data_IF_261574286891
#
_entry.id   IF_261574286891
#
_cell.length_a   1.000
_cell.length_b   1.000
_cell.length_c   1.000
_cell.angle_alpha   90.00
_cell.angle_beta   90.00
_cell.angle_gamma   90.00
#
_symmetry.space_group_name_H-M   'P 1'
#
loop_
_entity.id
_entity.type
_entity.pdbx_description
1 polymer ?
#
# COMPACT_ATOMS: atom_id res chain seq x y z
N UNK A 1 -22.84 6.78 -1.72
CA UNK A 1 -21.08 6.93 -1.77
C UNK A 1 -20.81 5.57 -1.54
N UNK A 2 -20.01 5.49 -2.43
CA UNK A 2 -18.73 3.86 -2.22
C UNK A 2 -18.04 4.53 -1.48
N UNK A 3 -17.11 4.35 -0.07
CA UNK A 3 -15.69 4.73 0.66
C UNK A 3 -14.84 4.39 0.07
N UNK A 4 -13.79 5.45 -0.45
CA UNK A 4 -12.98 5.50 -0.92
C UNK A 4 -11.99 3.77 -0.62
N UNK A 5 -12.89 3.29 0.73
CA UNK A 5 -11.74 2.12 1.51
C UNK A 5 -12.36 0.71 -0.03
N UNK A 6 -13.35 1.24 0.01
CA UNK A 6 -14.21 0.45 -0.68
C UNK A 6 -13.74 0.17 -2.45
N UNK A 7 -13.92 1.20 -2.49
CA UNK A 7 -12.80 1.44 -3.88
C UNK A 7 -11.81 0.95 -4.21
N UNK A 8 -10.92 1.21 -3.06
CA UNK A 8 -9.52 0.38 -3.25
C UNK A 8 -9.88 -0.98 -2.98
N UNK A 9 -10.33 -1.64 -2.75
CA UNK A 9 -10.60 -2.98 -2.16
C UNK A 9 -10.90 -3.51 -3.69
N UNK A 10 -11.82 -2.83 -4.30
CA UNK A 10 -12.70 -3.49 -5.65
C UNK A 10 -11.47 -3.49 -6.10
N UNK A 11 -10.82 -2.20 -6.70
CA UNK A 11 -9.55 -1.83 -7.81
C UNK A 11 -8.32 -2.47 -7.39
N UNK A 12 -8.26 -2.91 -6.68
CA UNK A 12 -6.66 -4.06 -6.46
C UNK A 12 -7.02 -5.34 -6.89
N UNK A 13 -8.46 -5.69 -7.21
CA UNK A 13 -8.26 -7.28 -8.56
C UNK A 13 -7.46 -6.77 -9.68
N UNK A 14 -7.73 -5.49 -9.90
CA UNK A 14 -7.25 -4.85 -11.52
C UNK A 14 -5.45 -4.90 -11.39
N UNK A 15 -5.06 -4.52 -10.41
CA UNK A 15 -3.55 -4.07 -9.92
C UNK A 15 -2.94 -5.87 -10.85
N UNK A 16 -1.69 -5.45 -11.52
CA UNK A 16 -0.92 -6.43 -11.98
C UNK A 16 0.24 -6.22 -11.59
N UNK A 17 1.42 -7.13 -12.21
CA UNK A 17 2.73 -7.09 -11.55
C UNK A 17 3.38 -5.93 -12.58
N UNK A 18 2.77 -5.46 -13.63
CA UNK A 18 3.38 -4.27 -14.31
C UNK A 18 3.32 -2.82 -13.79
N UNK A 19 1.81 -3.20 -12.59
CA UNK A 19 1.74 -1.90 -12.18
C UNK A 19 3.01 -1.02 -11.02
N UNK A 20 3.12 -0.25 -10.65
CA UNK A 20 3.39 0.42 -9.57
C UNK A 20 2.51 1.24 -8.87
N UNK A 21 2.24 1.11 -7.71
CA UNK A 21 1.16 1.17 -6.48
C UNK A 21 1.83 2.03 -5.63
N UNK A 22 1.33 3.06 -5.12
CA UNK A 22 1.97 4.25 -4.23
C UNK A 22 1.21 4.44 -3.42
N UNK A 23 1.32 3.98 -1.78
CA UNK A 23 0.53 4.34 -0.66
C UNK A 23 1.18 5.41 -0.01
N UNK A 24 0.13 6.09 0.56
CA UNK A 24 0.71 7.36 1.31
C UNK A 24 0.01 7.10 2.90
N UNK A 25 0.41 7.22 3.53
CA UNK A 25 -0.20 7.14 5.41
C UNK A 25 1.03 7.54 6.20
N UNK A 26 0.60 8.43 6.96
CA UNK A 26 1.38 9.01 8.08
C UNK A 26 1.86 8.36 8.54
N UNK A 27 0.55 7.17 9.17
CA UNK A 27 0.75 6.52 10.59
C UNK A 27 1.65 5.51 10.19
N UNK A 28 1.24 5.29 8.93
CA UNK A 28 2.31 3.74 8.52
C UNK A 28 1.03 2.45 8.57
N UNK A 29 -0.02 2.65 9.02
CA UNK A 29 -0.68 1.48 10.02
C UNK A 29 -1.85 1.64 10.09
N UNK A 30 -2.38 2.39 8.67
CA UNK A 30 -3.80 2.36 8.29
C UNK A 30 -4.18 0.65 7.59
N UNK A 31 -5.21 0.47 8.58
CA UNK A 31 -5.38 -1.23 8.24
C UNK A 31 -5.95 -1.72 6.93
N UNK A 32 -7.05 -1.35 5.96
CA UNK A 32 -6.89 -1.27 5.27
C UNK A 32 -5.58 -1.35 4.25
N UNK A 33 -5.30 -0.60 3.85
CA UNK A 33 -3.96 -0.75 3.29
C UNK A 33 -2.72 -1.73 3.28
N UNK A 34 -2.73 -2.06 4.40
CA UNK A 34 -2.12 -3.35 5.37
C UNK A 34 -3.02 -4.44 4.38
N UNK A 35 -4.13 -4.86 4.29
CA UNK A 35 -4.38 -5.67 3.49
C UNK A 35 -4.18 -5.72 2.08
N UNK A 36 -4.14 -4.30 1.58
CA UNK A 36 -4.27 -4.61 -0.05
C UNK A 36 -2.16 -4.45 -0.51
N UNK A 37 -1.25 -4.21 0.49
CA UNK A 37 -0.22 -4.36 0.54
C UNK A 37 0.02 -5.93 0.31
N UNK A 38 -0.23 -6.76 1.02
CA UNK A 38 0.00 -8.01 1.36
C UNK A 38 -0.23 -8.88 0.00
N UNK A 39 -1.92 -8.28 0.14
CA UNK A 39 -2.23 -8.72 -1.61
C UNK A 39 -1.83 -8.67 -3.24
N UNK A 40 -1.48 -7.23 -2.87
CA UNK A 40 -0.43 -6.77 -4.03
C UNK A 40 0.79 -7.67 -3.86
N UNK A 41 2.27 -7.76 -3.11
CA UNK A 41 3.29 -8.88 -2.57
C UNK A 41 2.72 -10.33 -3.25
N UNK A 42 2.21 -10.59 -3.07
CA UNK A 42 1.45 -12.04 -3.52
C UNK A 42 1.33 -11.90 -4.87
N UNK A 43 1.00 -10.87 -5.76
CA UNK A 43 0.78 -10.42 -6.98
C UNK A 43 2.28 -9.96 -7.72
N UNK A 44 3.00 -10.15 -6.85
CA UNK A 44 4.75 -9.29 -7.29
C UNK A 44 4.50 -8.00 -7.80
N UNK A 45 3.48 -7.06 -7.18
CA UNK A 45 3.57 -5.94 -7.50
C UNK A 45 3.96 -5.38 -7.19
N UNK A 46 5.06 -3.97 -8.02
CA UNK A 46 6.17 -2.91 -7.60
C UNK A 46 5.09 -2.00 -6.42
N UNK A 47 5.73 -1.85 -5.44
CA UNK A 47 4.86 -0.41 -4.26
C UNK A 47 5.96 -0.12 -3.53
N UNK A 48 6.02 1.37 -3.62
CA UNK A 48 6.41 2.30 -3.37
C UNK A 48 5.24 3.12 -1.98
N UNK A 49 6.08 2.89 -1.00
CA UNK A 49 5.34 3.94 0.09
C UNK A 49 5.83 5.15 0.91
N UNK A 50 4.85 6.36 1.42
CA UNK A 50 5.75 7.19 1.91
C UNK A 50 4.50 7.37 3.55
N UNK A 51 5.58 7.35 3.97
CA UNK A 51 4.99 6.99 5.64
C UNK A 51 6.31 7.85 6.54
N UNK A 52 6.03 8.17 8.05
CA UNK A 52 6.61 8.70 8.60
C UNK A 52 7.92 7.93 8.99
N UNK A 53 9.03 8.44 9.18
CA UNK A 53 10.23 7.66 9.59
C UNK A 53 9.78 6.67 10.75
N UNK A 54 10.58 5.09 11.15
CA UNK A 54 10.16 4.64 12.45
C UNK A 54 9.55 2.93 11.81
N UNK A 55 9.65 2.23 13.04
CA UNK A 55 8.84 1.06 12.47
C UNK A 55 7.33 1.36 12.69
N UNK A 56 6.96 0.85 11.68
CA UNK A 56 5.61 0.97 10.75
C UNK A 56 5.56 -0.19 9.68
N UNK A 57 4.23 -0.23 9.58
CA UNK A 57 4.24 -1.81 8.56
C UNK A 57 4.59 -0.76 6.98
N UNK A 58 4.31 0.13 6.63
CA UNK A 58 4.80 0.73 5.54
C UNK A 58 5.93 0.54 5.50
N UNK A 59 6.54 1.02 5.93
CA UNK A 59 8.30 1.16 6.25
C UNK A 59 8.85 -0.20 6.46
N UNK A 60 8.32 -1.12 6.97
CA UNK A 60 9.29 -2.54 7.54
C UNK A 60 8.78 -3.22 6.13
N UNK A 61 7.60 -2.86 5.14
CA UNK A 61 7.31 -3.90 4.28
C UNK A 61 7.41 -3.68 2.67
N UNK A 62 7.92 -2.55 2.41
CA UNK A 62 8.09 -1.66 1.20
C UNK A 62 9.54 -1.78 1.14
N UNK A 63 9.46 -2.02 -0.54
CA UNK A 63 11.29 -2.14 -0.47
C UNK A 63 11.43 -0.58 -1.78
N UNK A 64 10.66 0.33 -1.58
CA UNK A 64 10.78 2.10 -1.97
C UNK A 64 10.07 2.60 -0.75
N UNK A 65 10.94 3.10 0.32
CA UNK A 65 10.67 3.91 1.33
C UNK A 65 10.64 5.49 1.27
N UNK A 66 10.23 6.73 1.12
CA UNK A 66 10.50 7.73 0.72
C UNK A 66 9.63 8.28 2.34
N UNK A 67 10.96 9.13 2.48
CA UNK A 67 10.42 9.50 4.23
C UNK A 67 10.28 11.12 4.28
N UNK A 68 9.34 11.10 6.01
CA UNK A 68 8.99 12.74 5.76
C UNK A 68 9.05 12.70 7.06
#
# INVERSE_FOLDING_TARGET
>A
MISCETALAINSSLITEEDLVIFTSFSGETKMIKGVVRASKIKNVMIAAITKFGSNFLFEHNRLCILF
#
